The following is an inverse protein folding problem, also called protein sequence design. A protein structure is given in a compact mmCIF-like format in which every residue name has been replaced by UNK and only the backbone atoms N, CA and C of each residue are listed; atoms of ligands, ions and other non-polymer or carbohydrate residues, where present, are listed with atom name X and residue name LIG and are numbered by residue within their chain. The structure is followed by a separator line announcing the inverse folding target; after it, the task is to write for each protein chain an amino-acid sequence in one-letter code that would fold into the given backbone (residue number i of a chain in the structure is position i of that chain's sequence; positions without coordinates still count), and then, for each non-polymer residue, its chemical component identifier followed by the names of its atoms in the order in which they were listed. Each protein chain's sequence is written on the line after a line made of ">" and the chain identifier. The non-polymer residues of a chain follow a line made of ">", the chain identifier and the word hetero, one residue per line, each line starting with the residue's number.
data_IF_918903145905
#
_entry.id   IF_918903145905
#
_cell.length_a   1.000
_cell.length_b   1.000
_cell.length_c   1.000
_cell.angle_alpha   90.00
_cell.angle_beta   90.00
_cell.angle_gamma   90.00
#
_symmetry.space_group_name_H-M   'P 1'
#
loop_
_entity.id
_entity.type
_entity.pdbx_description
1 polymer ?
#
# COMPACT_ATOMS: atom_id res chain seq x y z
N UNK A 1 -38.54 23.09 -25.67
CA UNK A 1 -39.04 22.14 -24.00
C UNK A 1 -37.32 21.31 -24.14
N UNK A 2 -36.49 22.01 -22.77
CA UNK A 2 -35.34 21.15 -23.27
C UNK A 2 -35.36 19.69 -22.18
N UNK A 3 -35.19 18.91 -22.46
CA UNK A 3 -34.28 17.49 -21.71
C UNK A 3 -32.62 18.06 -21.54
N UNK A 4 -32.93 18.21 -20.02
CA UNK A 4 -31.70 17.98 -19.08
C UNK A 4 -30.99 17.58 -19.36
N UNK A 5 -30.13 16.84 -19.45
CA UNK A 5 -28.95 16.00 -19.55
C UNK A 5 -28.52 15.51 -18.05
N UNK A 6 -28.50 14.09 -18.12
CA UNK A 6 -28.19 13.35 -16.75
C UNK A 6 -26.74 13.80 -16.68
N UNK A 7 -25.88 14.38 -15.73
CA UNK A 7 -24.49 14.35 -15.63
C UNK A 7 -24.65 13.91 -13.93
N UNK A 8 -24.56 12.91 -13.80
CA UNK A 8 -23.88 12.38 -12.43
C UNK A 8 -22.53 12.01 -12.77
N UNK A 9 -21.18 13.29 -12.48
CA UNK A 9 -20.04 12.89 -12.21
C UNK A 9 -19.84 13.00 -10.78
N UNK A 10 -20.58 11.86 -10.43
CA UNK A 10 -19.92 11.80 -8.79
C UNK A 10 -18.43 11.71 -8.72
N UNK A 11 -17.52 12.93 -8.75
CA UNK A 11 -16.50 13.56 -8.35
C UNK A 11 -16.36 13.63 -6.95
N UNK A 12 -16.20 12.31 -5.94
CA UNK A 12 -16.46 12.50 -4.47
C UNK A 12 -14.64 12.19 -4.27
N UNK A 13 -13.81 13.51 -4.78
CA UNK A 13 -12.25 13.70 -4.51
C UNK A 13 -12.19 13.86 -3.07
N UNK A 14 -12.44 13.05 -2.14
CA UNK A 14 -12.10 12.81 -0.69
C UNK A 14 -11.00 13.69 -0.42
N UNK A 15 -10.45 14.73 0.04
CA UNK A 15 -9.03 14.94 0.66
C UNK A 15 -9.27 14.32 1.67
N UNK A 16 -9.96 13.41 2.10
CA UNK A 16 -10.22 12.94 3.73
C UNK A 16 -8.85 11.80 3.88
N UNK A 17 -8.02 12.32 4.80
CA UNK A 17 -6.53 11.88 5.34
C UNK A 17 -7.65 10.65 6.22
N UNK A 18 -6.66 8.73 5.75
CA UNK A 18 -7.13 7.91 6.51
C UNK A 18 -5.74 7.79 7.58
N UNK A 19 -6.33 7.28 8.67
CA UNK A 19 -4.83 6.78 9.49
C UNK A 19 -5.12 5.75 10.22
N UNK A 20 -3.96 5.04 10.18
CA UNK A 20 -3.84 3.65 10.25
C UNK A 20 -2.52 3.25 11.13
N UNK A 21 -2.57 1.86 11.77
CA UNK A 21 -1.41 1.30 11.94
C UNK A 21 -0.49 0.44 11.02
N UNK A 22 0.56 0.44 11.10
CA UNK A 22 1.52 -0.56 10.46
C UNK A 22 1.01 -2.03 11.16
N UNK A 23 1.35 -3.08 10.45
CA UNK A 23 0.82 -4.12 10.23
C UNK A 23 1.41 -4.68 11.37
N UNK A 24 2.25 -4.44 12.39
CA UNK A 24 2.50 -5.03 13.42
C UNK A 24 1.68 -4.56 14.46
N UNK A 25 0.86 -3.88 14.79
CA UNK A 25 0.23 -3.10 15.33
C UNK A 25 1.33 -1.92 16.39
N UNK A 26 2.73 -2.01 16.06
CA UNK A 26 3.17 -0.74 16.88
C UNK A 26 4.10 0.13 16.09
N UNK A 27 4.48 1.25 16.77
CA UNK A 27 5.39 1.95 16.39
C UNK A 27 4.25 3.43 15.67
N UNK A 28 4.28 4.59 15.02
CA UNK A 28 3.83 5.53 15.15
C UNK A 28 2.80 5.33 13.76
N UNK A 29 1.67 6.08 13.73
CA UNK A 29 0.15 5.63 12.76
C UNK A 29 0.95 6.41 11.47
N UNK A 30 0.36 5.81 10.59
CA UNK A 30 0.38 6.11 8.92
C UNK A 30 -0.79 6.93 9.08
N UNK A 31 -0.53 7.88 7.98
CA UNK A 31 -1.62 9.21 7.57
C UNK A 31 -1.15 9.13 6.35
N UNK A 32 -1.94 9.00 5.43
CA UNK A 32 -2.44 8.98 4.13
C UNK A 32 -3.30 9.71 3.17
N UNK A 33 -3.53 10.46 1.82
CA UNK A 33 -4.36 10.55 1.11
C UNK A 33 -4.63 9.95 0.05
N UNK A 34 -5.30 9.67 -1.08
CA UNK A 34 -5.04 9.25 -2.30
C UNK A 34 -5.58 10.53 -3.57
N UNK A 35 -5.64 10.64 -4.01
CA UNK A 35 -6.15 11.31 -5.07
C UNK A 35 -7.03 10.66 -6.54
N UNK A 36 -7.27 11.27 -7.20
CA UNK A 36 -7.91 10.66 -8.49
C UNK A 36 -7.23 9.84 -9.46
N UNK A 37 -5.80 9.45 -9.69
CA UNK A 37 -4.77 9.18 -10.43
C UNK A 37 -4.43 7.78 -9.32
N UNK A 38 -5.12 7.94 -8.08
CA UNK A 38 -4.62 6.51 -7.48
C UNK A 38 -3.40 6.76 -6.84
N UNK A 39 -3.20 7.87 -6.51
CA UNK A 39 -0.93 8.07 -6.06
C UNK A 39 -1.80 8.38 -4.50
N UNK A 40 -1.02 8.01 -3.74
CA UNK A 40 -0.87 7.74 -2.27
C UNK A 40 0.44 8.67 -1.49
N UNK A 41 -0.59 10.01 -1.03
CA UNK A 41 0.70 10.55 -0.18
C UNK A 41 0.79 10.35 0.89
N UNK A 42 2.31 10.10 1.65
CA UNK A 42 2.11 9.43 2.90
C UNK A 42 2.63 9.76 4.02
N UNK A 43 2.68 10.13 4.81
CA UNK A 43 3.52 10.43 6.49
C UNK A 43 3.29 9.28 7.28
N UNK A 44 4.57 8.66 7.47
CA UNK A 44 4.72 8.45 8.71
C UNK A 44 5.78 8.37 9.39
N UNK A 45 5.45 8.60 11.05
CA UNK A 45 6.69 9.53 12.15
C UNK A 45 6.88 11.18 11.28
N UNK A 46 8.04 11.06 11.10
CA UNK A 46 9.01 12.03 10.21
C UNK A 46 9.32 12.02 8.80
N UNK A 47 8.98 10.76 7.99
CA UNK A 47 8.79 10.41 6.95
C UNK A 47 7.85 10.84 6.00
N UNK A 48 8.01 11.35 5.02
CA UNK A 48 6.40 11.56 4.09
C UNK A 48 7.18 10.96 2.49
N UNK A 49 6.30 10.43 1.95
CA UNK A 49 6.44 9.88 0.45
C UNK A 49 5.70 10.18 -0.46
N UNK A 50 5.72 9.53 -1.79
CA UNK A 50 4.71 9.32 -2.66
C UNK A 50 4.64 7.66 -3.05
N UNK A 51 3.21 7.32 -3.01
CA UNK A 51 3.55 5.87 -3.19
C UNK A 51 2.30 6.24 -4.89
N UNK A 52 2.73 5.84 -5.89
CA UNK A 52 1.83 5.88 -6.97
C UNK A 52 0.94 4.91 -7.60
N UNK A 53 0.35 4.94 -8.45
CA UNK A 53 -0.82 4.15 -8.56
C UNK A 53 -0.02 2.65 -9.71
N UNK A 54 1.46 3.34 -10.47
CA UNK A 54 1.92 2.54 -11.66
C UNK A 54 2.96 1.60 -10.32
N UNK A 55 3.28 1.87 -9.09
CA UNK A 55 3.88 1.04 -8.15
C UNK A 55 2.97 0.46 -7.26
N UNK A 56 2.17 0.73 -7.02
CA UNK A 56 1.17 -0.17 -6.80
C UNK A 56 0.96 -1.59 -7.76
N UNK A 57 0.66 -1.23 -8.60
CA UNK A 57 0.30 -1.54 -9.97
C UNK A 57 1.64 -3.04 -10.14
N UNK A 58 2.57 -2.54 -9.66
CA UNK A 58 4.33 -3.61 -9.76
C UNK A 58 4.21 -3.93 -8.98
N UNK A 59 3.80 -3.56 -7.77
CA UNK A 59 3.72 -4.37 -6.51
C UNK A 59 2.62 -5.87 -6.96
N UNK A 60 1.73 -5.53 -7.30
CA UNK A 60 0.90 -6.78 -7.42
C UNK A 60 1.20 -7.78 -8.41
N UNK A 61 1.60 -7.00 -9.37
CA UNK A 61 1.83 -7.87 -10.78
C UNK A 61 3.30 -8.34 -10.92
N UNK A 62 4.27 -7.62 -9.96
CA UNK A 62 5.48 -8.21 -10.49
C UNK A 62 6.37 -9.37 -9.03
N UNK A 63 5.79 -8.75 -8.05
CA UNK A 63 5.38 -9.26 -6.37
C UNK A 63 4.29 -10.55 -5.84
N UNK A 64 3.74 -9.85 -6.25
CA UNK A 64 2.58 -10.78 -5.76
C UNK A 64 1.48 -11.74 -7.01
N UNK A 65 2.66 -12.21 -7.85
CA UNK A 65 2.10 -12.89 -8.66
C UNK A 65 1.12 -14.10 -8.48
N UNK A 66 1.01 -14.84 -7.87
CA UNK A 66 0.46 -16.01 -7.18
C UNK A 66 -0.24 -15.47 -6.66
N UNK A 67 -1.57 -15.20 -6.50
CA UNK A 67 -2.85 -15.24 -5.31
C UNK A 67 -3.33 -16.15 -4.27
N UNK A 68 -2.74 -17.23 -4.02
CA UNK A 68 -2.97 -17.98 -3.60
C UNK A 68 -1.56 -17.98 -2.66
N UNK A 69 -0.22 -17.56 -2.87
CA UNK A 69 0.71 -17.57 -2.24
C UNK A 69 0.85 -16.47 -1.09
N UNK A 70 1.40 -16.69 0.48
CA UNK A 70 1.43 -16.13 1.14
C UNK A 70 3.46 -15.31 0.98
N UNK A 71 3.88 -14.23 0.82
CA UNK A 71 4.70 -13.59 0.53
C UNK A 71 5.22 -12.69 2.05
N UNK A 72 6.38 -12.57 2.00
CA UNK A 72 7.04 -12.28 3.33
C UNK A 72 7.14 -10.82 3.73
N UNK A 73 6.68 -9.79 4.28
CA UNK A 73 6.77 -8.47 4.34
C UNK A 73 8.08 -7.89 4.43
N UNK A 74 9.23 -8.68 5.26
CA UNK A 74 10.54 -8.19 4.89
C UNK A 74 10.78 -6.64 5.26
N UNK A 75 10.33 -5.97 5.70
CA UNK A 75 10.63 -4.47 6.13
C UNK A 75 11.12 -3.75 7.12
N UNK A 76 12.27 -4.62 7.52
CA UNK A 76 13.32 -4.24 8.36
C UNK A 76 14.09 -3.73 7.63
N UNK A 77 15.18 -2.21 8.73
CA UNK A 77 15.99 -1.45 8.13
C UNK A 77 17.65 -2.22 8.12
N UNK A 78 17.89 -3.49 9.32
CA UNK A 78 19.21 -3.69 9.67
C UNK A 78 19.00 -5.06 9.14
N UNK A 79 17.78 -5.74 8.99
CA UNK A 79 18.00 -7.29 8.39
C UNK A 79 16.52 -7.38 7.62
N UNK A 80 16.49 -6.78 6.63
CA UNK A 80 15.66 -7.21 5.38
C UNK A 80 15.18 -8.69 5.50
N UNK A 81 14.30 -8.85 5.37
CA UNK A 81 14.16 -10.97 4.85
C UNK A 81 13.97 -10.80 3.37
N UNK A 82 15.13 -11.62 2.64
CA UNK A 82 15.39 -12.03 1.04
C UNK A 82 13.80 -12.35 0.65
N UNK A 83 14.11 -12.03 -0.49
CA UNK A 83 12.51 -12.00 -1.36
C UNK A 83 11.29 -11.75 -0.62
N UNK A 84 11.46 -10.82 0.56
CA UNK A 84 10.36 -9.56 0.84
C UNK A 84 10.02 -8.80 0.40
N UNK A 85 9.01 -7.90 0.80
CA UNK A 85 8.69 -6.86 0.33
C UNK A 85 9.64 -5.82 0.46
N UNK A 86 9.67 -5.90 1.42
CA UNK A 86 11.15 -4.40 1.69
C UNK A 86 12.27 -4.96 0.85
N UNK A 87 12.52 -5.78 0.42
CA UNK A 87 14.06 -6.05 -0.14
C UNK A 87 13.29 -5.42 -1.85
N UNK A 88 11.66 -6.04 -2.26
CA UNK A 88 11.27 -5.53 -3.73
C UNK A 88 11.45 -4.10 -3.66
N UNK A 89 11.00 -3.18 -2.98
CA UNK A 89 10.51 -2.01 -3.26
C UNK A 89 12.61 -1.33 -2.98
N UNK A 90 13.29 -1.70 -1.70
CA UNK A 90 14.31 -1.03 -2.32
C UNK A 90 15.02 -1.22 -3.53
N UNK A 91 14.84 -2.31 -4.77
CA UNK A 91 14.98 -2.79 -5.49
C UNK A 91 14.31 -1.85 -6.70
N UNK A 92 13.25 -1.77 -6.67
CA UNK A 92 12.46 -1.43 -7.66
C UNK A 92 12.22 0.43 -7.86
N UNK A 93 12.06 0.93 -6.56
CA UNK A 93 11.64 2.15 -6.35
C UNK A 93 12.08 2.90 -5.49
N UNK A 94 14.33 3.15 -6.11
CA UNK A 94 14.75 4.34 -5.00
C UNK A 94 13.95 5.79 -5.59
N UNK A 95 13.71 6.72 -4.28
CA UNK A 95 14.62 6.67 -3.04
C UNK A 95 14.08 5.65 -1.74
N UNK A 96 12.91 4.92 -2.06
CA UNK A 96 12.23 4.27 -1.16
C UNK A 96 13.26 2.88 -0.75
N UNK A 97 13.59 2.95 1.08
CA UNK A 97 14.08 1.52 1.25
C UNK A 97 12.60 0.66 2.20
N UNK A 98 13.59 -0.08 2.97
CA UNK A 98 13.03 -1.23 3.13
C UNK A 98 11.67 -1.15 3.89
N UNK A 99 11.65 -0.58 4.71
CA UNK A 99 10.97 0.32 5.79
C UNK A 99 9.63 0.76 5.42
N UNK A 100 9.74 1.74 4.17
CA UNK A 100 8.29 1.81 3.67
C UNK A 100 7.59 0.89 3.63
N UNK A 101 7.98 -0.73 2.97
CA UNK A 101 7.40 -1.71 2.75
C UNK A 101 6.14 -1.81 4.12
N UNK A 102 6.61 -1.26 5.05
CA UNK A 102 5.76 -1.62 6.85
C UNK A 102 4.65 -0.62 6.41
N UNK A 103 4.88 0.76 5.84
CA UNK A 103 3.32 1.60 5.81
C UNK A 103 2.88 1.53 4.43
N UNK A 104 3.31 0.47 3.43
CA UNK A 104 3.04 0.32 1.97
C UNK A 104 1.76 -1.01 2.01
N UNK A 105 2.34 -1.93 3.45
CA UNK A 105 1.37 -3.01 3.10
C UNK A 105 0.35 -2.97 3.97
N UNK A 106 0.74 -1.85 4.56
CA UNK A 106 -0.75 -1.33 5.43
C UNK A 106 -1.80 -0.46 4.65
N UNK A 107 -1.41 0.13 4.13
CA UNK A 107 -2.21 0.71 3.12
C UNK A 107 -2.76 0.00 2.02
N UNK A 108 -2.35 -0.80 1.65
CA UNK A 108 -2.62 -2.03 0.88
C UNK A 108 -3.99 -2.91 1.31
N UNK A 109 -3.42 -3.06 2.36
CA UNK A 109 -4.25 -4.21 3.47
C UNK A 109 -5.42 -3.31 3.68
N UNK A 110 -5.76 -1.89 4.31
CA UNK A 110 -6.29 -1.29 4.45
C UNK A 110 -7.38 -0.85 2.96
N UNK A 111 -7.17 -0.59 2.30
CA UNK A 111 -7.50 -0.37 0.42
C UNK A 111 -8.11 -1.88 0.40
N UNK A 112 -8.14 -2.93 0.71
CA UNK A 112 -8.61 -4.01 0.48
C UNK A 112 -8.18 -4.80 -0.56
N UNK A 113 -6.48 -4.47 -0.94
CA UNK A 113 -5.68 -5.07 -1.96
C UNK A 113 -5.13 -6.40 -1.55
N UNK A 114 -5.05 -6.56 -0.43
CA UNK A 114 -4.21 -7.38 0.18
C UNK A 114 -4.59 -8.23 1.77
N UNK A 115 -4.73 -9.33 2.00
CA UNK A 115 -4.83 -9.71 3.09
C UNK A 115 -3.59 -9.88 4.22
N UNK A 116 -3.70 -9.75 5.43
CA UNK A 116 -1.90 -10.26 6.53
C UNK A 116 -2.47 -10.71 7.45
N UNK A 117 -1.48 -11.72 7.74
CA UNK A 117 -1.60 -12.49 8.94
C UNK A 117 -0.07 -12.54 9.34
N UNK A 118 0.26 -13.07 10.40
CA UNK A 118 1.52 -13.22 11.38
C UNK A 118 1.45 -12.11 11.82
N UNK A 119 2.51 -12.24 12.89
CA UNK A 119 3.58 -11.18 14.25
C UNK A 119 4.94 -11.19 13.34
N UNK A 120 5.76 -12.01 13.14
CA UNK A 120 7.00 -12.42 13.71
C UNK A 120 7.24 -13.58 12.00
N UNK A 121 7.27 -13.57 11.24
CA UNK A 121 6.98 -12.99 10.10
C UNK A 121 5.53 -11.78 9.80
N UNK A 122 5.71 -11.07 8.95
CA UNK A 122 4.27 -10.96 8.97
C UNK A 122 4.51 -11.02 7.54
N UNK A 123 3.22 -11.57 7.39
CA UNK A 123 2.95 -12.05 5.31
C UNK A 123 1.61 -12.13 5.15
N UNK A 124 1.91 -11.41 3.54
CA UNK A 124 0.75 -10.72 2.77
C UNK A 124 0.47 -11.52 1.65
N UNK A 125 -0.47 -11.69 1.33
CA UNK A 125 -1.39 -12.51 -0.08
C UNK A 125 -2.65 -11.31 -0.56
N UNK A 126 -2.46 -11.65 -1.88
CA UNK A 126 -3.55 -10.78 -2.50
C UNK A 126 -5.20 -11.03 -2.57
N UNK A 127 -5.93 -9.99 -2.29
CA UNK A 127 -7.09 -10.70 -2.32
C UNK A 127 -7.85 -11.58 -3.14
N UNK A 128 -8.36 -12.34 -3.27
CA UNK A 128 -9.02 -12.69 -4.62
C UNK A 128 -10.16 -12.01 -4.98
N UNK A 129 -10.18 -11.58 -6.13
CA UNK A 129 -11.26 -11.08 -6.86
C UNK A 129 -12.73 -11.81 -6.97
N UNK A 130 -13.96 -11.69 -6.11
CA UNK A 130 -15.06 -12.78 -6.25
C UNK A 130 -15.61 -12.93 -7.90
#
# INVERSE_FOLDING_TARGET
>A
MARKTFREIDINMGTDARIIMPLSGRGKPVVYTYDDKGDYSVQWGNISFMITSAQLQKIMLDFFQEKSNWYTLGASMTAPIPGGLGEFILQEFPPLGPRHASAVAAIMVNEGMLESRGKNPIELKRVQDN
#
